data_IF_165903070572
#
_entry.id   IF_165903070572
#
_cell.length_a   1.000
_cell.length_b   1.000
_cell.length_c   1.000
_cell.angle_alpha   90.00
_cell.angle_beta   90.00
_cell.angle_gamma   90.00
#
_symmetry.space_group_name_H-M   'P 1'
#
loop_
_entity.id
_entity.type
_entity.pdbx_description
1 polymer ?
#
# COMPACT_ATOMS: atom_id res chain seq x y z
N UNK A 1 5.10 -4.34 -1.07
CA UNK A 1 6.01 -5.17 -1.60
C UNK A 1 6.49 -6.38 -1.03
N UNK A 2 6.66 -7.51 -1.50
CA UNK A 2 7.19 -8.59 -1.12
C UNK A 2 9.04 -8.70 -0.27
N UNK A 3 9.72 -8.36 -0.89
CA UNK A 3 10.79 -7.76 -0.79
C UNK A 3 10.83 -6.20 -0.68
N UNK A 4 12.08 -5.65 -0.23
CA UNK A 4 12.51 -4.18 0.07
C UNK A 4 13.62 -3.94 -1.45
N UNK A 5 13.21 -2.87 -2.31
CA UNK A 5 13.77 -2.35 -3.15
C UNK A 5 14.07 -0.75 -2.93
N UNK A 6 14.98 -0.32 -2.08
CA UNK A 6 14.45 1.03 -1.88
C UNK A 6 14.99 2.20 -2.95
N UNK A 7 15.87 1.81 -4.19
CA UNK A 7 15.64 2.55 -5.26
C UNK A 7 13.97 2.64 -5.93
N UNK A 8 13.20 1.72 -5.61
CA UNK A 8 11.69 1.59 -5.96
C UNK A 8 10.91 2.43 -5.34
N UNK A 9 11.36 1.98 -4.58
CA UNK A 9 9.83 2.84 -3.32
C UNK A 9 10.38 4.17 -3.27
N UNK A 10 11.59 4.64 -3.46
CA UNK A 10 11.84 5.85 -3.20
C UNK A 10 11.35 7.14 -4.53
N UNK A 11 11.57 6.16 -5.60
CA UNK A 11 11.24 6.76 -6.87
C UNK A 11 9.58 7.00 -6.77
N UNK A 12 8.62 5.78 -6.41
CA UNK A 12 7.58 5.96 -6.18
C UNK A 12 6.89 7.09 -5.02
N UNK A 13 7.86 7.34 -3.96
CA UNK A 13 7.36 8.13 -3.05
C UNK A 13 7.80 9.43 -3.64
N UNK A 14 8.80 9.88 -4.25
CA UNK A 14 9.06 10.89 -4.86
C UNK A 14 8.47 11.63 -6.10
N UNK A 15 8.01 10.71 -6.80
CA UNK A 15 7.26 10.73 -7.83
C UNK A 15 5.58 11.11 -6.92
N UNK A 16 4.93 10.60 -6.09
CA UNK A 16 3.78 11.12 -5.38
C UNK A 16 4.02 12.38 -4.86
N UNK A 17 4.94 12.49 -4.08
CA UNK A 17 5.27 13.84 -3.44
C UNK A 17 5.57 15.04 -4.43
N UNK A 18 6.33 15.13 -6.03
CA UNK A 18 6.70 15.67 -6.24
C UNK A 18 4.90 16.32 -7.44
N UNK A 19 4.13 15.88 -7.49
CA UNK A 19 2.77 15.49 -7.30
C UNK A 19 1.76 16.30 -6.40
N UNK A 20 2.07 15.97 -5.23
CA UNK A 20 0.90 16.61 -4.02
C UNK A 20 1.91 18.00 -4.10
N UNK A 21 3.33 18.11 -3.83
CA UNK A 21 3.84 19.50 -3.67
C UNK A 21 3.35 20.69 -4.41
N UNK A 22 3.43 20.42 -6.05
CA UNK A 22 2.42 21.18 -6.87
C UNK A 22 1.04 21.68 -6.53
N UNK A 23 0.17 20.67 -6.02
CA UNK A 23 -1.28 21.55 -5.56
C UNK A 23 -1.05 22.07 -4.06
N UNK A 24 -0.09 21.65 -2.85
CA UNK A 24 -0.23 22.10 -1.60
C UNK A 24 1.16 20.77 -0.88
N UNK A 25 2.20 21.74 -0.62
CA UNK A 25 2.83 20.80 0.56
C UNK A 25 3.02 19.97 1.50
N UNK A 26 1.60 20.08 1.88
CA UNK A 26 1.52 19.49 3.13
C UNK A 26 0.86 18.24 2.87
N UNK A 27 0.24 18.15 1.24
CA UNK A 27 -0.34 17.11 1.07
C UNK A 27 0.37 15.41 0.98
N UNK A 28 1.17 15.44 0.64
CA UNK A 28 2.31 14.30 0.38
C UNK A 28 2.30 13.91 2.36
N UNK A 29 3.16 14.56 2.99
CA UNK A 29 3.02 14.21 4.39
C UNK A 29 1.81 13.83 5.14
N UNK A 30 0.58 14.79 4.64
CA UNK A 30 -0.55 14.12 5.42
C UNK A 30 -1.12 12.63 5.16
N UNK A 31 -1.30 12.73 3.26
CA UNK A 31 -1.66 11.58 3.20
C UNK A 31 -1.12 10.44 3.31
N UNK A 32 0.44 10.66 2.98
CA UNK A 32 1.46 9.22 3.77
C UNK A 32 1.07 8.62 4.71
N UNK A 33 0.94 9.65 5.86
CA UNK A 33 0.52 9.41 6.84
C UNK A 33 -0.50 8.55 7.55
N UNK A 34 -2.09 8.98 6.91
CA UNK A 34 -3.13 8.24 6.88
C UNK A 34 -3.22 6.93 6.20
N UNK A 35 -1.91 6.89 5.16
CA UNK A 35 -2.08 5.61 4.69
C UNK A 35 -1.49 4.63 5.75
N UNK A 36 -0.20 4.72 6.37
CA UNK A 36 0.18 4.38 7.13
C UNK A 36 -0.55 3.94 8.62
N UNK A 37 -1.19 5.04 8.84
CA UNK A 37 -2.03 4.67 9.99
C UNK A 37 -3.18 3.50 9.60
N UNK A 38 -4.20 4.05 8.68
CA UNK A 38 -5.17 3.34 7.89
C UNK A 38 -4.64 1.84 7.42
N UNK A 39 -3.78 1.46 6.99
CA UNK A 39 -3.32 0.59 6.64
C UNK A 39 -2.44 -0.46 7.25
N UNK A 40 -2.32 -0.07 8.93
CA UNK A 40 -2.01 -0.85 9.40
C UNK A 40 -2.68 -2.50 10.36
N UNK A 41 -2.22 -3.31 10.39
CA UNK A 41 -2.62 -4.47 10.89
C UNK A 41 -2.02 -4.61 12.54
N UNK A 42 -2.78 -3.86 13.12
CA UNK A 42 -2.61 -3.72 14.68
C UNK A 42 -2.51 -5.12 15.54
N UNK A 43 -3.33 -6.16 14.51
CA UNK A 43 -3.00 -7.80 15.21
C UNK A 43 -1.38 -8.05 15.16
N UNK A 44 -1.02 -7.88 14.25
CA UNK A 44 0.56 -8.09 13.80
C UNK A 44 1.58 -6.78 14.21
N UNK A 45 0.85 -6.06 14.75
CA UNK A 45 1.63 -4.82 14.86
C UNK A 45 3.07 -4.66 13.83
N UNK A 46 2.20 -4.42 12.22
CA UNK A 46 3.00 -4.76 10.84
C UNK A 46 2.21 -3.44 10.40
N UNK A 47 2.71 -2.58 9.57
CA UNK A 47 2.16 -2.05 8.44
C UNK A 47 1.74 -3.17 7.29
N UNK A 48 0.67 -2.78 6.35
CA UNK A 48 0.27 -3.91 5.13
C UNK A 48 1.14 -3.47 4.15
N UNK A 49 2.20 -2.60 3.94
CA UNK A 49 3.01 -2.38 2.75
C UNK A 49 3.90 -0.90 3.31
N UNK A 50 4.57 -0.75 2.15
CA UNK A 50 5.49 0.70 2.50
C UNK A 50 5.05 2.08 2.18
N UNK A 51 3.67 1.89 2.32
CA UNK A 51 3.51 3.41 2.14
C UNK A 51 2.67 3.84 0.91
N UNK A 52 1.63 4.93 1.13
CA UNK A 52 1.47 5.51 -0.65
C UNK A 52 0.88 6.88 -0.09
N UNK A 53 -0.36 7.22 -0.75
CA UNK A 53 -1.19 8.03 -0.23
C UNK A 53 -2.50 7.72 -0.14
N UNK A 54 -3.06 8.33 0.67
CA UNK A 54 -4.64 7.69 1.20
C UNK A 54 -4.94 9.03 1.24
N UNK A 55 -6.70 9.38 0.93
CA UNK A 55 -7.41 10.89 1.34
C UNK A 55 -8.50 10.10 0.82
N UNK A 56 -9.18 10.33 1.60
CA UNK A 56 -10.72 10.94 1.43
C UNK A 56 -11.09 11.80 2.73
N UNK A 57 -12.78 12.05 2.59
CA UNK A 57 -13.37 13.10 3.04
C UNK A 57 -12.83 14.79 2.53
N UNK A 58 -12.45 14.28 1.66
CA UNK A 58 -11.82 15.85 0.86
C UNK A 58 -12.99 16.82 0.66
N UNK A 59 -12.87 18.25 1.73
CA UNK A 59 -13.85 19.55 1.44
C UNK A 59 -13.38 20.44 1.50
N UNK A 60 -14.17 21.63 0.64
CA UNK A 60 -13.52 22.80 0.96
C UNK A 60 -13.30 23.41 1.58
N UNK A 61 -12.35 23.91 1.47
CA UNK A 61 -11.80 25.06 2.87
C UNK A 61 -11.73 26.81 2.18
N UNK A 62 -11.21 27.54 3.57
CA UNK A 62 -11.08 28.80 3.04
C UNK A 62 -9.36 28.66 1.77
N UNK A 63 -8.82 27.63 1.70
CA UNK A 63 -7.42 27.73 0.88
C UNK A 63 -7.61 26.69 -0.05
N UNK A 64 -8.57 25.84 -0.04
CA UNK A 64 -8.46 24.79 -1.21
C UNK A 64 -10.05 24.92 -1.38
N UNK A 65 -10.30 25.12 -2.75
CA UNK A 65 -11.81 25.05 -3.44
C UNK A 65 -12.02 23.26 -3.72
N UNK A 66 -13.31 23.11 -4.65
CA UNK A 66 -13.36 21.90 -5.12
C UNK A 66 -12.88 21.31 -6.53
N UNK A 67 -12.76 22.77 -7.12
CA UNK A 67 -11.76 22.81 -8.29
C UNK A 67 -10.63 21.99 -8.14
N UNK A 68 -10.04 22.49 -6.83
CA UNK A 68 -8.57 22.10 -6.85
C UNK A 68 -7.91 20.60 -6.43
N UNK A 69 -9.32 20.14 -5.72
CA UNK A 69 -9.47 18.62 -5.59
C UNK A 69 -9.23 18.02 -6.90
N UNK A 70 -10.70 18.44 -7.49
CA UNK A 70 -10.47 17.68 -9.09
C UNK A 70 -9.50 17.94 -9.65
N UNK A 71 -8.30 18.57 -9.71
CA UNK A 71 -7.22 19.08 -10.50
C UNK A 71 -5.86 17.79 -9.83
N UNK A 72 -5.92 18.29 -8.57
CA UNK A 72 -5.20 17.07 -8.18
C UNK A 72 -5.45 15.74 -8.24
N UNK A 73 -6.78 15.07 -8.59
CA UNK A 73 -7.19 13.83 -8.37
C UNK A 73 -6.68 13.87 -9.95
N UNK A 74 -7.26 14.14 -10.67
CA UNK A 74 -6.75 14.26 -12.07
C UNK A 74 -5.76 14.27 -12.66
N UNK A 75 -4.76 15.02 -12.19
CA UNK A 75 -2.92 14.76 -12.09
C UNK A 75 -2.63 13.55 -11.73
N UNK A 76 -3.00 13.24 -10.35
CA UNK A 76 -2.44 12.24 -9.54
C UNK A 76 -2.73 10.47 -10.45
N UNK A 77 -3.96 10.69 -10.97
CA UNK A 77 -4.03 9.44 -11.33
C UNK A 77 -3.67 9.39 -13.10
N UNK A 78 -3.94 10.44 -13.53
CA UNK A 78 -3.03 10.48 -15.18
C UNK A 78 -1.62 10.18 -14.90
N UNK A 79 -0.80 10.88 -13.76
CA UNK A 79 0.66 10.34 -13.83
C UNK A 79 1.04 8.65 -12.71
N UNK A 80 -0.23 8.55 -12.30
CA UNK A 80 0.01 6.52 -12.11
C UNK A 80 0.81 5.94 -12.49
N UNK A 81 0.29 5.53 -13.62
CA UNK A 81 1.57 4.44 -14.53
C UNK A 81 2.87 5.11 -15.02
N UNK A 82 3.30 6.71 -14.59
CA UNK A 82 4.61 7.36 -14.86
C UNK A 82 5.29 6.89 -13.52
N UNK A 83 4.65 6.66 -12.76
CA UNK A 83 5.12 6.56 -11.40
C UNK A 83 5.51 4.91 -10.75
N UNK A 84 4.64 4.03 -11.29
CA UNK A 84 4.78 2.70 -11.54
C UNK A 84 5.12 1.83 -12.44
N UNK A 85 5.06 1.94 -13.79
CA UNK A 85 5.15 1.40 -14.91
C UNK A 85 7.03 1.11 -14.90
N UNK A 86 7.71 1.82 -14.58
CA UNK A 86 9.13 1.74 -14.20
C UNK A 86 9.85 0.64 -13.37
N UNK A 87 8.70 0.47 -12.29
CA UNK A 87 8.66 -0.70 -11.33
C UNK A 87 8.82 -2.23 -11.58
N UNK A 88 7.65 -1.97 -12.30
CA UNK A 88 7.28 -3.25 -12.71
C UNK A 88 7.93 -3.53 -14.30
N UNK A 89 8.44 -2.88 -15.10
CA UNK A 89 9.28 -3.17 -16.26
C UNK A 89 10.65 -3.77 -15.57
N UNK A 90 11.56 -2.96 -14.58
CA UNK A 90 12.89 -3.59 -14.02
C UNK A 90 12.62 -4.84 -13.70
N UNK A 91 11.56 -5.60 -12.99
CA UNK A 91 11.53 -6.54 -12.16
C UNK A 91 10.57 -7.67 -12.96
N UNK A 92 9.68 -7.23 -13.76
CA UNK A 92 9.09 -8.24 -14.79
C UNK A 92 10.15 -9.96 -15.34
N UNK A 93 11.07 -9.79 -15.10
CA UNK A 93 11.49 -10.71 -15.94
C UNK A 93 12.36 -10.98 -15.13
N UNK A 94 12.68 -11.09 -13.36
CA UNK A 94 13.54 -10.92 -12.71
C UNK A 94 12.99 -12.49 -12.32
N UNK A 95 14.25 -13.43 -12.30
CA UNK A 95 13.84 -14.66 -11.81
C UNK A 95 13.33 -15.17 -10.24
N UNK A 96 12.36 -16.29 -10.09
CA UNK A 96 12.13 -16.15 -9.12
C UNK A 96 12.55 -17.78 -8.56
N UNK A 97 11.86 -18.08 -7.12
CA UNK A 97 12.32 -19.65 -6.73
C UNK A 97 10.67 -19.92 -5.75
N UNK A 98 10.86 -21.16 -5.91
CA UNK A 98 9.67 -21.47 -4.97
C UNK A 98 9.64 -21.02 -3.76
N UNK A 99 10.51 -20.95 -2.80
CA UNK A 99 10.63 -19.97 -1.63
C UNK A 99 10.19 -18.43 -1.82
N UNK A 100 10.77 -17.67 -2.96
CA UNK A 100 10.06 -16.19 -3.17
C UNK A 100 8.07 -16.60 -3.09
N UNK A 101 7.66 -17.73 -3.57
CA UNK A 101 6.67 -17.67 -4.14
C UNK A 101 5.81 -18.07 -2.82
N UNK A 102 6.79 -19.04 -1.42
CA UNK A 102 5.92 -19.01 -0.42
C UNK A 102 5.70 -18.43 0.33
N UNK A 103 7.04 -17.29 0.25
CA UNK A 103 7.43 -15.76 1.23
C UNK A 103 6.17 -15.00 0.13
N UNK A 104 5.65 -15.02 -0.89
CA UNK A 104 4.65 -14.05 -1.54
C UNK A 104 3.43 -14.55 -1.22
N UNK A 105 3.33 -15.99 -0.69
CA UNK A 105 1.90 -16.73 -0.32
C UNK A 105 1.31 -16.31 1.28
N UNK A 106 2.47 -15.96 2.10
CA UNK A 106 2.47 -15.78 3.33
C UNK A 106 2.26 -13.88 3.55
N UNK A 107 2.90 -13.10 2.69
CA UNK A 107 2.39 -12.23 2.96
C UNK A 107 0.99 -11.59 2.15
N UNK A 108 0.52 -12.33 1.48
CA UNK A 108 -0.89 -12.14 0.41
C UNK A 108 -1.56 -12.51 1.82
N UNK A 109 -0.86 -13.64 2.26
CA UNK A 109 -2.38 -13.97 4.00
C UNK A 109 -2.29 -12.18 4.68
N UNK A 110 -1.37 -11.37 5.10
CA UNK A 110 -1.54 -10.16 5.76
C UNK A 110 -2.32 -9.99 5.14
N UNK A 111 -2.84 -8.96 3.63
CA UNK A 111 -3.47 -8.54 2.85
C UNK A 111 -5.05 -8.90 3.05
N UNK A 112 -5.16 -10.44 2.96
CA UNK A 112 -6.20 -10.68 3.38
C UNK A 112 -6.91 -10.46 4.83
N UNK A 113 -5.95 -10.60 5.38
CA UNK A 113 -6.07 -10.20 7.30
C UNK A 113 -6.45 -8.76 7.29
N UNK A 114 -5.90 -7.76 6.79
CA UNK A 114 -6.21 -6.70 6.43
C UNK A 114 -7.61 -6.54 6.10
N UNK A 115 -8.24 -6.53 4.63
CA UNK A 115 -9.26 -6.72 4.38
C UNK A 115 -10.65 -7.28 4.99
N UNK A 116 -10.50 -8.26 5.62
CA UNK A 116 -11.63 -9.27 6.11
C UNK A 116 -11.55 -8.69 8.06
N UNK A 117 -10.57 -7.75 8.26
CA UNK A 117 -10.82 -7.49 10.00
C UNK A 117 -11.06 -6.13 9.78
N UNK A 118 -10.31 -4.86 9.05
CA UNK A 118 -10.06 -4.23 9.42
C UNK A 118 -10.35 -2.86 8.32
N UNK A 119 -10.91 -3.32 7.26
CA UNK A 119 -10.92 -2.72 6.17
C UNK A 119 -12.51 -2.32 6.10
N UNK A 120 -12.83 -0.92 6.09
CA UNK A 120 -13.87 -0.34 5.97
C UNK A 120 -15.21 -0.57 5.10
N UNK A 121 -14.30 -0.75 3.72
CA UNK A 121 -15.24 -1.18 2.79
C UNK A 121 -15.51 -2.46 2.66
N UNK A 122 -15.03 -3.22 2.83
CA UNK A 122 -14.92 -4.78 2.78
C UNK A 122 -16.01 -5.03 3.65
N UNK A 123 -15.49 -4.53 5.13
CA UNK A 123 -16.72 -4.79 6.08
C UNK A 123 -18.14 -4.16 6.22
N UNK A 124 -18.04 -3.31 5.47
CA UNK A 124 -19.32 -2.33 5.29
C UNK A 124 -20.28 -3.28 3.92
N UNK A 125 -19.41 -3.52 2.66
CA UNK A 125 -19.85 -4.27 1.66
C UNK A 125 -20.56 -5.86 2.39
N UNK A 126 -20.14 -6.17 3.44
CA UNK A 126 -20.36 -7.69 3.83
C UNK A 126 -21.74 -7.44 4.74
N UNK A 127 -21.80 -6.32 5.89
CA UNK A 127 -23.06 -5.92 6.73
C UNK A 127 -24.22 -5.69 5.81
N UNK A 128 -23.96 -5.14 4.55
CA UNK A 128 -25.18 -4.64 3.96
C UNK A 128 -25.45 -5.63 2.50
N UNK A 129 -25.46 -7.16 2.68
CA UNK A 129 -25.58 -7.51 1.85
C UNK A 129 -25.10 -7.71 0.47
N UNK A 130 -24.10 -7.14 0.26
CA UNK A 130 -23.47 -6.78 -0.75
C UNK A 130 -22.80 -8.00 -1.70
N UNK A 131 -23.10 -7.83 -3.41
CA UNK A 131 -22.77 -9.24 -3.89
C UNK A 131 -21.06 -9.22 -3.28
N UNK A 132 -21.65 -10.66 -2.70
CA UNK A 132 -20.45 -11.36 -2.17
C UNK A 132 -18.81 -11.64 -3.14
N UNK A 133 -19.16 -11.96 -4.39
CA UNK A 133 -18.16 -12.33 -5.30
C UNK A 133 -17.73 -10.95 -5.83
N UNK A 134 -18.56 -10.09 -5.63
CA UNK A 134 -17.83 -8.95 -5.87
C UNK A 134 -16.98 -8.40 -5.09
N UNK A 135 -17.46 -8.37 -3.60
CA UNK A 135 -15.96 -8.25 -3.02
C UNK A 135 -14.70 -8.80 -2.78
N UNK A 136 -15.07 -10.18 -2.54
CA UNK A 136 -14.04 -10.77 -2.48
C UNK A 136 -13.17 -11.30 -3.51
N UNK A 137 -13.60 -11.04 -4.63
CA UNK A 137 -12.80 -11.22 -6.06
C UNK A 137 -11.54 -9.95 -5.74
N UNK A 138 -11.26 -9.01 -4.91
CA UNK A 138 -10.00 -8.31 -4.81
C UNK A 138 -8.53 -8.73 -3.82
N UNK A 139 -9.83 -10.16 -3.13
CA UNK A 139 -8.33 -11.33 -2.34
C UNK A 139 -7.70 -12.09 -3.32
N UNK A 140 -6.41 -12.29 -3.22
CA UNK A 140 -5.52 -13.17 -3.59
C UNK A 140 -6.30 -14.50 -3.66
N UNK A 141 -5.84 -15.53 -4.78
CA UNK A 141 -6.62 -16.73 -5.03
C UNK A 141 -5.97 -17.82 -4.14
N UNK A 142 -4.80 -17.41 -3.77
CA UNK A 142 -3.52 -18.30 -3.03
C UNK A 142 -2.92 -17.41 -1.99
N UNK A 143 -2.95 -18.00 -0.56
CA UNK A 143 -2.73 -17.33 0.73
C UNK A 143 -1.87 -18.34 1.00
N UNK A 144 -1.40 -18.08 2.07
CA UNK A 144 -0.68 -18.70 2.76
C UNK A 144 -0.93 -18.58 4.51
N UNK A 145 -0.93 -19.27 5.45
CA UNK A 145 -0.70 -18.98 6.76
C UNK A 145 0.09 -20.48 7.70
N UNK A 146 1.34 -19.23 8.11
CA UNK A 146 2.27 -20.97 8.67
C UNK A 146 2.57 -20.57 10.38
N UNK A 147 2.06 -21.23 10.94
CA UNK A 147 1.96 -20.79 12.48
C UNK A 147 3.29 -20.68 13.36
N UNK A 148 3.66 -19.19 13.75
CA UNK A 148 4.46 -18.51 14.21
C UNK A 148 5.81 -18.16 13.50
N UNK A 149 5.37 -18.16 12.33
CA UNK A 149 6.48 -18.24 11.39
C UNK A 149 7.19 -17.28 11.35
N UNK A 150 8.59 -17.04 11.91
CA UNK A 150 9.72 -15.78 11.53
C UNK A 150 10.58 -16.31 10.27
N UNK A 151 10.83 -15.33 9.86
CA UNK A 151 11.87 -15.25 8.71
C UNK A 151 13.26 -15.22 9.71
N UNK A 152 14.29 -15.72 8.64
CA UNK A 152 15.55 -15.86 8.97
C UNK A 152 16.16 -14.82 9.26
N UNK A 153 16.59 -14.78 10.66
CA UNK A 153 17.87 -13.40 10.74
C UNK A 153 18.81 -13.01 9.95
N UNK A 154 18.38 -11.88 9.54
CA UNK A 154 19.20 -11.29 8.28
C UNK A 154 18.82 -11.31 7.03
N UNK A 155 17.55 -12.09 6.72
CA UNK A 155 17.24 -12.34 5.35
C UNK A 155 16.15 -11.27 4.88
N UNK A 156 16.12 -11.27 3.57
CA UNK A 156 15.48 -10.33 3.09
C UNK A 156 14.32 -10.24 3.46
N UNK A 157 13.58 -10.82 4.00
CA UNK A 157 12.44 -11.21 4.55
C UNK A 157 12.22 -10.48 5.39
N UNK A 158 13.52 -10.84 7.06
CA UNK A 158 13.12 -10.30 8.10
C UNK A 158 13.58 -8.33 8.10
N UNK A 159 14.22 -7.90 6.93
CA UNK A 159 14.56 -7.06 6.18
C UNK A 159 12.57 -5.94 6.40
N UNK A 160 12.12 -7.11 5.34
CA UNK A 160 10.99 -6.44 5.20
C UNK A 160 9.67 -6.43 6.16
N UNK A 161 9.78 -7.20 6.92
CA UNK A 161 9.06 -7.41 8.53
C UNK A 161 9.97 -6.21 9.17
N UNK A 162 10.86 -5.66 9.62
CA UNK A 162 11.63 -4.66 10.11
C UNK A 162 11.47 -3.46 9.90
N UNK A 163 11.19 -2.99 8.51
CA UNK A 163 10.50 -1.93 8.03
C UNK A 163 9.36 -1.78 8.03
N UNK A 164 8.44 -2.77 8.10
CA UNK A 164 7.03 -2.81 8.10
C UNK A 164 5.69 -2.56 9.32
N UNK A 165 7.27 -3.21 10.57
CA UNK A 165 7.26 -2.86 11.92
C UNK A 165 7.27 -1.10 12.47
N UNK A 166 8.41 -0.73 11.53
CA UNK A 166 8.91 0.53 11.84
C UNK A 166 8.96 1.38 10.56
N UNK A 167 7.76 2.28 10.53
CA UNK A 167 7.71 2.51 8.90
C UNK A 167 8.74 3.63 8.42
N UNK A 168 9.32 4.03 7.63
CA UNK A 168 10.12 4.87 7.14
C UNK A 168 9.56 5.98 6.27
N UNK A 169 10.63 7.28 6.18
CA UNK A 169 10.13 8.40 5.17
C UNK A 169 10.66 8.15 4.08
N UNK A 170 9.93 8.15 2.96
CA UNK A 170 10.88 7.27 1.99
C UNK A 170 11.27 8.65 0.83
N UNK A 171 10.14 10.10 1.33
CA UNK A 171 10.73 10.73 0.52
C UNK A 171 10.37 12.25 1.77
#
# INVERSE_FOLDING_TARGET
>A
PYYIFEDDIQHFHKQCKAICDKHNPSFYIKFKENCDNYFYNSHRSEARGVGGLFFDYCKETSTTKMSDWYNFIEEISSNFMKCYAPIINSKKLSAYSKSHKEWQEIRRGRYVEFNLVHDKGTLFGLKTNGRIESILMSLPPKVSWKYNFVPAKNSEESKLIDILKNPVKWA
#
